data_IF_233071185675
#
_entry.id   IF_233071185675
#
_cell.length_a   1.000
_cell.length_b   1.000
_cell.length_c   1.000
_cell.angle_alpha   90.00
_cell.angle_beta   90.00
_cell.angle_gamma   90.00
#
_symmetry.space_group_name_H-M   'P 1'
#
loop_
_entity.id
_entity.type
_entity.pdbx_description
1 polymer ?
#
# COMPACT_ATOMS: atom_id res chain seq x y z
N UNK A 1 17.24 3.73 -16.15
CA UNK A 1 16.05 2.96 -15.97
C UNK A 1 16.16 1.90 -14.78
N UNK A 2 15.73 2.08 -13.62
CA UNK A 2 15.83 1.44 -11.99
C UNK A 2 15.42 -0.14 -12.56
N UNK A 3 16.16 -1.10 -12.03
CA UNK A 3 15.20 -2.75 -12.16
C UNK A 3 14.55 -2.75 -11.32
N UNK A 4 12.96 -3.49 -11.43
CA UNK A 4 12.63 -4.20 -10.34
C UNK A 4 13.38 -5.11 -8.84
N UNK A 5 14.87 -5.34 -9.72
CA UNK A 5 15.29 -5.88 -8.26
C UNK A 5 16.13 -4.61 -7.78
N UNK A 6 16.18 -3.67 -7.98
CA UNK A 6 16.94 -2.45 -7.55
C UNK A 6 15.22 -1.62 -6.41
N UNK A 7 14.43 -1.62 -6.40
CA UNK A 7 13.87 -1.39 -5.50
C UNK A 7 13.60 -2.66 -4.87
N UNK A 8 13.24 -3.82 -4.93
CA UNK A 8 13.13 -4.82 -3.99
C UNK A 8 14.42 -4.94 -2.91
N UNK A 9 15.39 -4.29 -3.55
CA UNK A 9 16.90 -4.58 -2.52
C UNK A 9 16.72 -2.98 -1.52
N UNK A 10 16.33 -1.81 -2.40
CA UNK A 10 16.08 -0.50 -1.47
C UNK A 10 14.77 -0.81 -0.59
N UNK A 11 13.71 -1.62 -0.22
CA UNK A 11 12.90 -1.82 0.52
C UNK A 11 13.09 -2.49 1.66
N UNK A 12 14.20 -3.69 1.27
CA UNK A 12 15.10 -4.40 1.87
C UNK A 12 15.93 -3.21 3.16
N UNK A 13 16.64 -3.26 2.81
CA UNK A 13 17.87 -2.21 3.17
C UNK A 13 17.64 -1.50 3.90
N UNK A 14 16.32 -0.67 3.79
CA UNK A 14 15.30 -0.12 4.33
C UNK A 14 15.02 -0.05 5.70
N UNK A 15 14.33 -1.05 5.63
CA UNK A 15 13.26 -1.80 6.37
C UNK A 15 14.67 -3.02 7.57
N UNK A 16 15.79 -2.74 7.48
CA UNK A 16 16.84 -3.64 8.39
C UNK A 16 17.58 -2.29 9.59
N UNK A 17 17.58 -0.94 8.76
CA UNK A 17 18.27 0.88 9.10
C UNK A 17 17.38 1.03 10.14
N UNK A 18 16.17 0.47 10.42
CA UNK A 18 14.90 1.24 11.41
C UNK A 18 15.08 0.16 13.02
N UNK A 19 15.53 0.40 13.68
CA UNK A 19 15.75 0.20 14.92
C UNK A 19 15.04 1.08 16.03
N UNK A 20 14.01 1.58 15.80
CA UNK A 20 13.61 2.67 16.84
C UNK A 20 11.90 2.19 16.92
N UNK A 21 11.74 1.52 18.46
CA UNK A 21 10.48 0.79 18.69
C UNK A 21 9.98 2.58 18.38
N UNK A 22 8.68 1.82 17.33
CA UNK A 22 7.68 3.12 16.63
C UNK A 22 6.61 3.46 18.10
N UNK A 23 6.61 4.77 17.99
CA UNK A 23 5.58 6.04 18.59
C UNK A 23 4.06 4.75 18.56
N UNK A 24 3.18 4.78 19.41
CA UNK A 24 1.83 4.25 19.03
C UNK A 24 1.13 4.79 18.14
N UNK A 25 1.85 5.17 16.31
CA UNK A 25 1.15 5.03 15.35
C UNK A 25 -0.44 5.41 14.81
N UNK A 26 -1.04 5.71 15.49
CA UNK A 26 -2.51 5.00 15.11
C UNK A 26 -2.57 4.57 13.81
N UNK A 27 -2.23 3.25 14.05
CA UNK A 27 -1.62 2.15 12.93
C UNK A 27 -3.16 2.21 12.72
N UNK A 28 -3.90 3.02 11.44
CA UNK A 28 -4.90 2.19 11.08
C UNK A 28 -5.40 1.06 11.02
N UNK A 29 -5.68 0.33 11.07
CA UNK A 29 -5.82 -1.33 11.81
C UNK A 29 -5.33 -2.24 9.95
N UNK A 30 -4.08 -2.54 10.35
CA UNK A 30 -3.05 -2.60 8.79
C UNK A 30 -3.85 -3.94 8.21
N UNK A 31 -5.01 -4.43 9.03
CA UNK A 31 -5.99 -5.85 8.23
C UNK A 31 -6.62 -5.23 7.38
N UNK A 32 -6.17 -4.99 6.15
CA UNK A 32 -7.69 -5.29 5.41
C UNK A 32 -8.72 -6.50 5.87
N UNK A 33 -10.50 -5.68 5.59
CA UNK A 33 -11.24 -6.28 6.10
C UNK A 33 -12.03 -5.97 5.00
N UNK A 34 -13.00 -7.23 4.65
CA UNK A 34 -13.72 -7.09 3.72
C UNK A 34 -14.96 -6.16 4.03
N UNK A 35 -15.86 -5.54 3.32
CA UNK A 35 -16.96 -4.40 3.20
C UNK A 35 -17.86 -5.74 3.86
N UNK A 36 -19.12 -4.90 3.97
CA UNK A 36 -20.37 -6.01 4.40
C UNK A 36 -21.26 -6.74 3.13
N UNK A 37 -21.48 -7.62 3.15
CA UNK A 37 -22.18 -8.40 2.22
C UNK A 37 -22.93 -7.05 1.23
N UNK A 38 -22.83 -7.51 -0.29
CA UNK A 38 -23.75 -6.68 -1.26
C UNK A 38 -22.98 -5.20 -1.50
N UNK A 39 -21.19 -5.13 -0.97
CA UNK A 39 -21.32 -3.93 -1.22
C UNK A 39 -19.87 -4.04 -1.93
N UNK A 40 -19.32 -2.67 -1.87
CA UNK A 40 -18.15 -3.03 -3.15
C UNK A 40 -17.30 -2.12 -2.18
N UNK A 41 -15.80 -2.54 -1.78
CA UNK A 41 -14.58 -1.29 -1.37
C UNK A 41 -13.56 -1.04 -2.16
N UNK A 42 -13.77 0.31 -2.45
CA UNK A 42 -13.05 0.94 -3.42
C UNK A 42 -11.49 1.70 -2.17
N UNK A 43 -10.64 0.90 -2.53
CA UNK A 43 -9.24 1.67 -1.68
C UNK A 43 -8.63 2.98 -3.08
N UNK A 44 -8.08 3.62 -2.60
CA UNK A 44 -7.44 4.27 -3.46
C UNK A 44 -6.13 5.07 -2.68
N UNK A 45 -5.17 5.12 -4.05
CA UNK A 45 -3.33 5.76 -2.86
C UNK A 45 -3.00 6.49 -4.34
N UNK A 46 -2.26 7.57 -3.64
CA UNK A 46 -1.45 8.47 -4.87
C UNK A 46 -0.14 8.83 -4.40
N UNK A 47 0.41 8.60 -5.32
CA UNK A 47 2.00 8.84 -4.78
C UNK A 47 2.76 9.83 -6.01
N UNK A 48 2.95 10.96 -5.36
CA UNK A 48 4.23 12.13 -6.26
C UNK A 48 5.45 11.55 -5.97
N UNK A 49 6.08 11.55 -7.10
CA UNK A 49 7.32 11.50 -6.97
C UNK A 49 8.37 12.80 -6.97
N UNK A 50 9.28 12.72 -6.52
CA UNK A 50 9.96 14.00 -6.44
C UNK A 50 10.84 15.00 -7.58
N UNK A 51 10.41 14.12 -8.69
CA UNK A 51 10.85 14.64 -10.15
C UNK A 51 9.17 15.37 -10.50
N UNK A 52 8.43 14.71 -9.48
CA UNK A 52 7.18 15.54 -10.48
C UNK A 52 6.47 14.85 -11.13
N UNK A 53 6.40 13.61 -11.23
CA UNK A 53 5.48 12.81 -11.31
C UNK A 53 4.88 12.43 -10.05
N UNK A 54 3.51 12.05 -10.65
CA UNK A 54 2.53 11.28 -9.83
C UNK A 54 2.16 9.90 -10.39
N UNK A 55 1.84 9.17 -9.30
CA UNK A 55 1.05 7.72 -9.58
C UNK A 55 -0.24 7.59 -8.74
N UNK A 56 -1.96 7.08 -9.57
CA UNK A 56 -2.70 6.99 -8.80
C UNK A 56 -3.12 5.80 -9.05
N UNK A 57 -3.57 4.92 -8.17
CA UNK A 57 -3.96 3.30 -7.70
C UNK A 57 -5.33 3.65 -6.90
N UNK A 58 -6.35 2.59 -8.02
CA UNK A 58 -7.53 2.25 -7.29
C UNK A 58 -7.40 1.15 -7.40
N UNK A 59 -7.97 0.02 -6.35
CA UNK A 59 -8.56 -1.23 -6.25
C UNK A 59 -9.76 -1.25 -5.90
N UNK A 60 -10.45 -2.13 -6.11
CA UNK A 60 -11.78 -2.04 -6.29
C UNK A 60 -12.63 -4.18 -5.65
N UNK A 61 -12.95 -4.03 -4.58
CA UNK A 61 -12.82 -5.24 -3.86
C UNK A 61 -14.21 -5.42 -3.81
N UNK A 62 -14.41 -6.96 -3.49
CA UNK A 62 -15.99 -7.76 -2.77
C UNK A 62 -15.74 -7.95 -1.55
N UNK A 63 -16.86 -8.49 -1.25
CA UNK A 63 -17.20 -9.05 0.06
C UNK A 63 -16.37 -10.21 0.35
N UNK A 64 -15.99 -11.52 -0.87
CA UNK A 64 -15.41 -12.09 -0.59
C UNK A 64 -13.40 -11.95 -0.87
N UNK A 65 -13.14 -10.97 -0.88
CA UNK A 65 -11.69 -10.43 -1.17
C UNK A 65 -11.16 -10.52 -2.43
N UNK A 66 -12.31 -10.51 -3.68
CA UNK A 66 -12.07 -10.43 -4.74
C UNK A 66 -12.04 -9.65 -5.28
N UNK A 67 -11.05 -8.91 -6.18
CA UNK A 67 -10.62 -7.99 -7.11
C UNK A 67 -11.22 -7.89 -8.45
N UNK A 68 -12.12 -7.13 -8.40
CA UNK A 68 -12.92 -6.40 -9.93
C UNK A 68 -12.27 -5.49 -10.53
N UNK A 69 -11.70 -4.61 -10.48
CA UNK A 69 -10.64 -3.72 -10.61
C UNK A 69 -9.54 -3.10 -9.90
#
# INVERSE_FOLDING_TARGET
MKSLSEYHHLLVDNRIKTSKPADPVARNNNSWNPPPSNFLKLNVDAHLSDDGRWGFGMILRRDDGRCIG
#
